data_IF_786044443871
#
_entry.id   IF_786044443871
#
_cell.length_a   1.000
_cell.length_b   1.000
_cell.length_c   1.000
_cell.angle_alpha   90.00
_cell.angle_beta   90.00
_cell.angle_gamma   90.00
#
_symmetry.space_group_name_H-M   'P 1'
#
loop_
_entity.id
_entity.type
_entity.pdbx_description
1 polymer ?
#
# COMPACT_ATOMS: atom_id res chain seq x y z
N UNK A 1 14.22 47.78 4.93
CA UNK A 1 14.40 46.31 5.53
C UNK A 1 13.13 45.77 5.45
N UNK A 2 11.89 46.07 5.81
CA UNK A 2 10.68 45.80 5.66
C UNK A 2 10.16 45.31 4.61
N UNK A 3 10.40 45.63 3.07
CA UNK A 3 10.07 45.38 2.06
C UNK A 3 10.88 43.96 1.41
N UNK A 4 11.96 44.03 1.85
CA UNK A 4 12.62 42.97 1.54
C UNK A 4 12.58 41.60 2.33
N UNK A 5 11.75 41.97 3.71
CA UNK A 5 11.13 40.92 4.60
C UNK A 5 9.89 40.42 3.75
N UNK A 6 9.16 41.22 3.02
CA UNK A 6 7.58 41.26 2.66
C UNK A 6 7.69 40.48 0.95
N UNK A 7 9.00 40.87 0.63
CA UNK A 7 9.03 40.13 -0.81
C UNK A 7 9.43 38.51 -0.64
N UNK A 8 10.32 38.09 0.39
CA UNK A 8 10.44 36.68 1.05
C UNK A 8 9.81 36.37 1.57
N UNK A 9 8.87 36.72 2.20
CA UNK A 9 7.50 35.71 2.83
C UNK A 9 6.86 35.28 1.45
N UNK A 10 5.89 36.24 0.75
CA UNK A 10 5.56 36.09 -0.42
C UNK A 10 6.23 34.86 -1.44
N UNK A 11 6.82 35.00 -1.71
CA UNK A 11 8.44 34.00 -2.16
C UNK A 11 8.07 32.76 -1.97
N UNK A 12 8.15 32.77 -0.40
CA UNK A 12 8.19 31.46 0.23
C UNK A 12 6.79 30.54 0.34
N UNK A 13 5.47 31.96 0.47
CA UNK A 13 4.28 31.09 0.37
C UNK A 13 3.73 30.31 -0.89
N UNK A 14 4.43 31.07 -2.34
CA UNK A 14 4.06 30.66 -3.63
C UNK A 14 4.96 29.11 -3.79
N UNK A 15 6.28 28.65 -3.36
CA UNK A 15 7.10 27.59 -3.23
C UNK A 15 6.71 26.17 -2.55
N UNK A 16 5.39 26.50 -1.71
CA UNK A 16 4.35 25.25 -1.12
C UNK A 16 3.48 24.44 -1.27
N UNK A 17 2.94 24.89 -2.87
CA UNK A 17 2.56 23.73 -3.93
C UNK A 17 2.90 23.06 -4.19
N UNK A 18 4.27 23.30 -4.54
CA UNK A 18 4.69 22.43 -5.70
C UNK A 18 5.16 20.93 -4.55
N UNK A 19 4.99 20.81 -3.32
CA UNK A 19 5.15 19.71 -2.72
C UNK A 19 3.92 18.73 -2.90
N UNK A 20 3.71 18.81 -4.10
CA UNK A 20 2.34 17.76 -3.90
C UNK A 20 3.64 16.44 -4.15
N UNK A 21 3.16 15.74 -2.08
CA UNK A 21 3.38 14.29 -1.84
C UNK A 21 2.75 13.19 -3.06
N UNK A 22 3.66 12.93 -3.82
CA UNK A 22 3.12 11.35 -4.67
C UNK A 22 2.47 10.53 -3.54
N UNK A 23 1.54 10.46 -3.46
CA UNK A 23 0.95 8.98 -3.12
C UNK A 23 0.64 7.88 -4.42
N UNK A 24 1.88 6.98 -4.17
CA UNK A 24 1.70 6.01 -4.88
C UNK A 24 0.38 5.00 -4.79
N UNK A 25 -0.69 5.76 -5.58
CA UNK A 25 -1.96 5.35 -5.81
C UNK A 25 -2.06 4.80 -6.81
N UNK A 26 -2.63 3.49 -7.52
CA UNK A 26 -3.48 2.75 -8.60
C UNK A 26 -4.51 2.47 -8.19
N UNK A 27 -5.68 2.43 -9.57
CA UNK A 27 -6.69 2.33 -9.60
C UNK A 27 -7.08 1.13 -10.69
N UNK A 28 -7.34 0.17 -10.54
CA UNK A 28 -7.92 -0.76 -11.07
C UNK A 28 -9.08 -1.13 -11.23
N UNK A 29 -10.26 -0.55 -11.94
CA UNK A 29 -11.57 -0.46 -12.03
C UNK A 29 -12.28 -0.18 -10.54
N UNK A 30 -12.77 -0.91 -10.02
CA UNK A 30 -13.39 -0.45 -8.40
C UNK A 30 -12.17 -0.50 -7.53
N UNK A 31 -11.22 -1.36 -7.93
CA UNK A 31 -9.99 -1.96 -6.74
C UNK A 31 -9.41 -0.23 -6.53
N UNK A 32 -8.86 -0.03 -5.28
CA UNK A 32 -7.74 0.93 -5.38
C UNK A 32 -6.61 0.61 -4.08
N UNK A 33 -5.38 0.71 -5.33
CA UNK A 33 -4.51 0.26 -4.42
C UNK A 33 -3.47 1.55 -3.97
N UNK A 34 -3.24 1.28 -2.50
CA UNK A 34 -2.53 2.52 -1.99
C UNK A 34 -1.18 2.46 -1.53
N UNK A 35 -0.13 3.01 -1.31
CA UNK A 35 1.05 2.80 -0.45
C UNK A 35 1.96 1.76 -0.57
N UNK A 36 2.13 1.34 -1.57
CA UNK A 36 3.15 0.27 -2.05
C UNK A 36 4.34 0.78 -1.34
N UNK A 37 5.00 -0.35 -0.48
CA UNK A 37 6.32 -0.28 0.44
C UNK A 37 6.67 -1.60 0.44
N UNK A 38 8.24 -1.70 -0.26
CA UNK A 38 8.92 -2.25 0.29
C UNK A 38 10.26 -2.11 1.66
N UNK A 39 10.63 -3.05 2.48
CA UNK A 39 10.97 -3.03 3.35
C UNK A 39 12.76 -2.63 2.26
N UNK A 40 13.53 -2.45 2.75
CA UNK A 40 15.62 -2.00 1.73
C UNK A 40 15.55 -3.70 2.70
N UNK A 41 16.20 -4.98 1.78
CA UNK A 41 16.72 -5.89 2.02
C UNK A 41 18.18 -5.77 1.90
N UNK A 42 19.03 -6.26 2.60
CA UNK A 42 20.39 -6.21 2.48
C UNK A 42 21.12 -7.29 1.60
N UNK A 43 22.25 -6.56 1.32
CA UNK A 43 22.67 -7.62 -0.26
C UNK A 43 23.16 -9.08 0.06
N UNK A 44 22.96 -9.33 1.85
CA UNK A 44 23.13 -10.87 1.93
C UNK A 44 21.86 -11.20 1.82
N UNK A 45 20.81 -10.99 2.39
CA UNK A 45 19.46 -11.75 2.64
C UNK A 45 18.58 -12.29 1.55
N UNK A 46 18.42 -13.05 1.31
CA UNK A 46 17.79 -13.87 0.36
C UNK A 46 15.94 -13.78 -0.33
N UNK A 47 15.66 -12.96 1.28
CA UNK A 47 14.54 -12.31 1.26
C UNK A 47 13.63 -11.06 1.39
N UNK A 48 12.97 -10.49 0.87
CA UNK A 48 12.42 -8.89 1.54
C UNK A 48 11.37 -9.01 1.43
N UNK A 49 10.28 -8.21 2.26
CA UNK A 49 8.52 -7.67 2.85
C UNK A 49 8.39 -6.83 1.63
N UNK A 50 7.02 -6.95 0.76
CA UNK A 50 6.76 -5.78 0.27
C UNK A 50 5.21 -5.66 1.16
N UNK A 51 4.94 -4.29 0.79
CA UNK A 51 3.30 -4.41 1.22
C UNK A 51 2.68 -3.19 0.58
N UNK A 52 1.30 -3.67 0.64
CA UNK A 52 0.41 -2.30 -0.38
C UNK A 52 -0.89 -2.62 0.27
N UNK A 53 -1.90 -1.38 0.67
CA UNK A 53 -3.40 -1.78 1.01
C UNK A 53 -4.32 -1.67 -0.02
N UNK A 54 -5.10 -2.97 -0.26
CA UNK A 54 -6.34 -3.03 -1.43
C UNK A 54 -7.27 -3.01 -1.00
N UNK A 55 -8.06 -2.05 -1.60
CA UNK A 55 -9.38 -1.62 -1.40
C UNK A 55 -10.26 -1.85 -2.09
N UNK A 56 -11.47 -2.28 -2.10
CA UNK A 56 -12.68 -2.84 -2.73
C UNK A 56 -13.68 -2.07 -3.00
N UNK A 57 -14.30 -1.66 -3.69
CA UNK A 57 -15.63 -0.66 -3.78
C UNK A 57 -16.70 -0.94 -4.39
N UNK A 58 -16.46 -2.37 -4.96
CA UNK A 58 -17.65 -3.56 -5.64
C UNK A 58 -17.99 -3.96 -4.14
N UNK A 59 -19.51 -4.57 -4.58
CA UNK A 59 -19.80 -5.87 -4.04
C UNK A 59 -19.53 -7.09 -4.36
N UNK A 60 -18.59 -7.02 -5.59
CA UNK A 60 -18.64 -8.06 -5.99
C UNK A 60 -17.35 -9.06 -5.37
N UNK A 61 -16.75 -10.16 -5.03
CA UNK A 61 -15.73 -10.67 -4.46
C UNK A 61 -14.05 -10.49 -5.49
N UNK A 62 -13.62 -9.98 -5.02
CA UNK A 62 -12.36 -10.37 -6.00
C UNK A 62 -11.14 -11.14 -5.24
N UNK A 63 -10.45 -11.48 -5.98
CA UNK A 63 -9.29 -12.40 -5.61
C UNK A 63 -8.02 -12.06 -6.05
N UNK A 64 -6.63 -11.87 -4.78
CA UNK A 64 -5.42 -11.72 -5.37
C UNK A 64 -5.19 -13.04 -5.39
N UNK A 65 -4.83 -13.55 -6.83
CA UNK A 65 -4.12 -15.02 -7.63
C UNK A 65 -2.94 -14.92 -7.44
N UNK A 66 -2.21 -13.79 -7.49
CA UNK A 66 -0.47 -13.60 -7.87
C UNK A 66 -0.19 -12.51 -7.61
N UNK A 67 1.00 -12.02 -7.31
CA UNK A 67 2.11 -10.92 -7.51
C UNK A 67 3.43 -11.34 -7.99
N UNK A 68 4.14 -10.77 -8.94
CA UNK A 68 5.39 -10.71 -9.72
C UNK A 68 6.24 -9.62 -9.21
N UNK A 69 7.69 -9.46 -9.50
CA UNK A 69 8.64 -8.88 -9.08
C UNK A 69 9.87 -8.84 -10.12
N UNK A 70 10.29 -8.11 -10.57
CA UNK A 70 11.73 -8.29 -10.83
C UNK A 70 12.86 -8.43 -10.14
N UNK A 71 12.64 -8.30 -8.98
CA UNK A 71 13.53 -8.13 -7.78
C UNK A 71 13.90 -9.30 -6.94
N UNK A 72 12.64 -10.35 -7.26
CA UNK A 72 12.47 -11.67 -6.74
C UNK A 72 12.20 -12.63 -7.66
N UNK A 73 12.81 -13.99 -7.81
CA UNK A 73 12.38 -15.00 -8.40
C UNK A 73 11.28 -15.78 -8.51
N UNK A 74 10.58 -15.61 -7.55
CA UNK A 74 9.58 -16.06 -6.72
C UNK A 74 8.76 -14.49 -5.60
N UNK A 75 7.40 -14.79 -5.52
CA UNK A 75 6.65 -13.62 -4.18
C UNK A 75 5.72 -14.65 -4.13
N UNK A 76 5.65 -14.62 -2.72
CA UNK A 76 4.41 -15.38 -2.08
C UNK A 76 3.80 -14.23 -1.11
N UNK A 77 2.31 -14.93 -0.93
CA UNK A 77 1.22 -13.83 -0.97
C UNK A 77 1.60 -14.24 0.80
N UNK A 78 1.50 -13.74 2.04
CA UNK A 78 1.47 -14.01 3.49
C UNK A 78 0.11 -13.38 3.86
N UNK A 79 -1.24 -14.68 4.05
CA UNK A 79 -2.46 -14.36 4.48
C UNK A 79 -2.49 -14.18 5.83
N UNK A 80 -2.98 -13.05 6.92
CA UNK A 80 -2.60 -13.00 8.12
C UNK A 80 -4.58 -13.14 8.49
N UNK A 81 -5.42 -13.25 8.85
CA UNK A 81 -6.97 -13.46 9.13
C UNK A 81 -7.32 -13.63 10.57
N UNK A 82 -8.32 -12.55 11.51
CA UNK A 82 -8.81 -13.57 12.62
C UNK A 82 -9.90 -13.92 12.20
N UNK A 83 -10.58 -15.24 12.59
CA UNK A 83 -11.28 -15.70 12.32
C UNK A 83 -12.03 -16.22 13.81
N UNK A 84 -12.87 -16.15 14.24
CA UNK A 84 -13.73 -16.17 15.51
C UNK A 84 -12.67 -15.85 16.91
N UNK A 85 -12.09 -14.36 16.47
CA UNK A 85 -11.26 -14.12 17.88
C UNK A 85 -9.78 -15.14 17.60
N UNK A 86 -9.35 -15.99 16.73
CA UNK A 86 -8.01 -16.71 16.48
C UNK A 86 -7.34 -15.73 15.11
N UNK A 87 -6.45 -15.38 15.92
CA UNK A 87 -5.16 -15.26 14.55
C UNK A 87 -4.51 -16.34 13.55
N UNK A 88 -5.60 -16.38 12.24
CA UNK A 88 -4.63 -17.71 11.45
C UNK A 88 -4.05 -16.89 10.51
N UNK A 89 -2.88 -17.89 10.13
CA UNK A 89 -1.68 -17.37 8.87
C UNK A 89 -1.56 -18.73 8.71
N UNK A 90 -1.86 -18.58 6.96
CA UNK A 90 -2.18 -19.33 5.78
C UNK A 90 -0.95 -18.61 4.80
N UNK A 91 -0.30 -19.64 4.37
CA UNK A 91 0.59 -19.53 3.05
C UNK A 91 -0.28 -19.87 1.52
N UNK A 92 -1.24 -18.40 1.39
CA UNK A 92 -2.10 -19.22 0.58
C UNK A 92 -1.50 -18.75 -0.80
N UNK A 93 -1.47 -20.02 -1.26
CA UNK A 93 -0.44 -20.17 -1.96
C UNK A 93 -0.33 -19.75 -3.74
N UNK A 94 -1.99 -19.20 -3.63
CA UNK A 94 -2.79 -19.20 -5.21
C UNK A 94 -4.02 -18.31 -4.69
N UNK A 95 -4.36 -17.91 -3.87
CA UNK A 95 -5.60 -17.61 -3.26
C UNK A 95 -6.47 -16.14 -2.31
N UNK A 96 -6.13 -15.26 -2.15
CA UNK A 96 -6.13 -14.25 -1.08
C UNK A 96 -8.24 -14.19 -1.24
N UNK A 97 -9.04 -14.20 -1.07
CA UNK A 97 -10.88 -13.80 -0.86
C UNK A 97 -10.87 -12.55 -0.16
N UNK A 98 -11.38 -11.55 -0.98
CA UNK A 98 -12.16 -10.30 0.25
C UNK A 98 -13.73 -10.96 0.75
N UNK A 99 -13.49 -11.26 1.88
CA UNK A 99 -15.01 -11.56 2.38
C UNK A 99 -15.37 -10.16 3.69
N UNK A 100 -16.64 -10.04 3.26
CA UNK A 100 -17.40 -8.94 4.58
C UNK A 100 -16.15 -9.40 5.85
N UNK A 101 -16.27 -7.93 6.48
CA UNK A 101 -15.53 -7.84 7.73
C UNK A 101 -16.76 -8.47 8.75
N UNK A 102 -16.13 -9.05 9.58
CA UNK A 102 -17.35 -9.78 10.79
C UNK A 102 -17.91 -8.52 12.08
N UNK A 103 -19.27 -9.03 12.40
CA UNK A 103 -19.75 -7.56 12.37
C UNK A 103 -18.97 -7.22 14.18
N UNK A 104 -18.61 -5.74 14.59
CA UNK A 104 -17.70 -5.08 15.72
C UNK A 104 -18.57 -5.90 16.61
N UNK A 105 -18.59 -6.75 17.35
CA UNK A 105 -19.20 -6.98 18.82
C UNK A 105 -19.20 -5.75 19.74
#
# INVERSE_FOLDING_TARGET
MIRLCLALTVALALAVPALSAASHEYKLGALDIVEPWACATSSTAQTGGGFLVITSKSTSPHRLISAKSPAADKVENHEMKMDRNVMRIANSTWAWTSRPAPPSS
#
